data_IF_103848912451
#
_entry.id   IF_103848912451
#
_cell.length_a   1.000
_cell.length_b   1.000
_cell.length_c   1.000
_cell.angle_alpha   90.00
_cell.angle_beta   90.00
_cell.angle_gamma   90.00
#
_symmetry.space_group_name_H-M   'P 1'
#
loop_
_entity.id
_entity.type
_entity.pdbx_description
1 polymer ?
#
# COMPACT_ATOMS: atom_id res chain seq x y z
N UNK A 1 25.61 6.73 0.68
CA UNK A 1 24.88 4.80 0.64
C UNK A 1 25.88 3.84 0.51
N UNK A 2 26.16 2.77 1.35
CA UNK A 2 26.80 1.51 0.60
C UNK A 2 26.04 0.51 0.48
N UNK A 3 27.03 -0.44 -0.04
CA UNK A 3 25.98 -1.61 -1.07
C UNK A 3 24.74 -2.39 -0.17
N UNK A 4 25.59 -2.37 0.99
CA UNK A 4 24.78 -3.02 2.02
C UNK A 4 23.50 -2.40 2.44
N UNK A 5 23.49 -0.87 2.55
CA UNK A 5 22.27 0.06 2.53
C UNK A 5 21.38 0.15 1.47
N UNK A 6 21.86 -0.39 0.30
CA UNK A 6 21.08 -0.16 -1.14
C UNK A 6 20.61 -1.64 -1.12
N UNK A 7 20.88 -2.60 -0.26
CA UNK A 7 20.26 -3.79 -0.71
C UNK A 7 19.13 -3.51 0.52
N UNK A 8 19.20 -3.78 1.77
CA UNK A 8 18.58 -3.02 2.94
C UNK A 8 17.07 -2.60 2.21
N UNK A 9 17.81 -0.93 1.42
CA UNK A 9 16.76 -0.05 0.66
C UNK A 9 15.82 -1.08 -0.20
N UNK A 10 16.46 -1.30 -1.37
CA UNK A 10 15.86 -2.40 -1.82
C UNK A 10 14.86 -3.93 -1.46
N UNK A 11 15.24 -4.39 -0.41
CA UNK A 11 14.27 -4.83 0.38
C UNK A 11 12.80 -4.48 0.78
N UNK A 12 13.05 -3.44 1.45
CA UNK A 12 12.08 -2.46 2.01
C UNK A 12 11.32 -2.23 0.78
N UNK A 13 11.46 -1.71 -0.65
CA UNK A 13 10.67 -1.34 -1.00
C UNK A 13 10.43 -2.43 -1.95
N UNK A 14 10.61 -4.18 -2.26
CA UNK A 14 9.93 -4.74 -2.37
C UNK A 14 8.36 -4.98 -1.57
N UNK A 15 9.08 -5.34 -0.27
CA UNK A 15 8.03 -5.44 0.86
C UNK A 15 6.79 -3.93 0.65
N UNK A 16 6.92 -3.02 0.39
CA UNK A 16 6.02 -2.04 0.37
C UNK A 16 5.30 -2.64 -0.99
N UNK A 17 5.80 -3.03 -1.75
CA UNK A 17 5.36 -3.25 -3.39
C UNK A 17 4.15 -4.38 -3.26
N UNK A 18 4.62 -5.40 -2.17
CA UNK A 18 3.68 -6.74 -2.46
C UNK A 18 2.77 -6.28 -1.60
N UNK A 19 2.74 -5.43 -0.88
CA UNK A 19 1.35 -4.89 0.67
C UNK A 19 1.16 -3.89 -0.55
N UNK A 20 0.76 -3.33 -1.37
CA UNK A 20 0.44 -2.39 -2.60
C UNK A 20 -0.44 -3.33 -3.43
N UNK A 21 0.66 -4.43 -3.85
CA UNK A 21 -0.40 -5.46 -4.84
C UNK A 21 -1.48 -6.34 -3.98
N UNK A 22 -1.08 -6.68 -2.71
CA UNK A 22 -2.38 -7.14 -2.28
C UNK A 22 -3.57 -6.20 -1.83
N UNK A 23 -3.51 -4.80 -1.85
CA UNK A 23 -4.31 -3.98 -0.67
C UNK A 23 -4.90 -3.58 -2.74
N UNK A 24 -4.67 -3.45 -3.68
CA UNK A 24 -4.91 -3.48 -5.04
C UNK A 24 -6.05 -4.77 -5.19
N UNK A 25 -5.37 -5.81 -5.10
CA UNK A 25 -6.02 -7.28 -5.43
C UNK A 25 -7.35 -7.33 -4.28
N UNK A 26 -7.61 -6.85 -3.31
CA UNK A 26 -8.50 -6.31 -1.74
C UNK A 26 -9.93 -5.33 -2.68
N UNK A 27 -8.82 -4.40 -3.09
CA UNK A 27 -10.07 -3.25 -3.55
C UNK A 27 -10.78 -4.08 -4.82
N UNK A 28 -9.97 -4.27 -5.86
CA UNK A 28 -10.38 -5.42 -7.02
C UNK A 28 -11.98 -6.31 -6.72
N UNK A 29 -11.32 -7.11 -5.61
CA UNK A 29 -12.73 -7.79 -4.83
C UNK A 29 -13.59 -7.19 -3.96
N UNK A 30 -13.51 -6.31 -3.42
CA UNK A 30 -14.36 -5.55 -2.67
C UNK A 30 -15.52 -5.17 -4.17
N UNK A 31 -14.63 -4.16 -5.15
CA UNK A 31 -15.44 -3.65 -6.26
C UNK A 31 -16.58 -4.74 -7.07
N UNK A 32 -15.92 -5.78 -6.82
CA UNK A 32 -16.68 -7.16 -7.65
C UNK A 32 -17.84 -7.70 -6.90
N UNK A 33 -17.51 -7.26 -5.56
CA UNK A 33 -18.70 -7.76 -4.48
C UNK A 33 -19.37 -6.60 -4.45
N UNK A 34 -19.24 -5.16 -4.91
CA UNK A 34 -20.31 -4.20 -4.60
C UNK A 34 -20.76 -4.39 -5.93
N UNK A 35 -21.26 -4.93 -6.62
CA UNK A 35 -22.07 -4.82 -8.18
C UNK A 35 -23.02 -6.06 -7.64
N UNK A 36 -22.66 -7.04 -6.76
CA UNK A 36 -23.78 -7.61 -6.30
C UNK A 36 -24.60 -7.65 -5.51
N UNK A 37 -23.63 -6.61 -3.56
CA UNK A 37 -23.94 -6.61 -2.82
C UNK A 37 -23.81 -5.29 -2.55
N UNK A 38 -24.87 -4.52 -2.48
CA UNK A 38 -24.84 -2.80 -2.25
C UNK A 38 -24.69 -2.48 -0.64
N UNK A 39 -24.95 -3.64 0.17
CA UNK A 39 -25.13 -2.86 1.33
C UNK A 39 -23.55 -3.35 1.85
N UNK A 40 -22.90 -4.42 0.93
CA UNK A 40 -21.36 -4.03 1.16
C UNK A 40 -20.56 -2.95 1.32
N UNK A 41 -20.77 -1.76 0.58
CA UNK A 41 -20.25 -0.55 0.34
C UNK A 41 -20.72 -0.02 2.13
N UNK A 42 -21.95 0.09 2.31
CA UNK A 42 -22.64 0.79 3.56
C UNK A 42 -21.32 0.08 4.68
N UNK A 43 -21.04 -1.44 4.83
CA UNK A 43 -20.85 -1.74 5.85
C UNK A 43 -18.97 -1.22 5.73
N UNK A 44 -18.50 -1.72 4.64
CA UNK A 44 -17.41 -1.22 4.35
C UNK A 44 -17.14 0.30 4.76
N UNK A 45 -17.69 1.39 4.50
CA UNK A 45 -17.37 2.64 5.16
C UNK A 45 -17.47 2.83 6.72
N UNK A 46 -18.59 2.16 7.21
CA UNK A 46 -19.42 2.02 8.22
C UNK A 46 -18.16 1.15 9.12
N UNK A 47 -17.86 0.43 8.73
CA UNK A 47 -16.93 -0.81 9.75
C UNK A 47 -15.15 -0.39 9.68
N UNK A 48 -15.11 1.16 9.44
CA UNK A 48 -13.52 1.21 9.53
C UNK A 48 -12.91 1.01 8.79
N UNK A 49 -13.13 0.01 7.75
CA UNK A 49 -12.45 -0.59 6.87
C UNK A 49 -11.76 -0.06 5.68
N UNK A 50 -13.15 0.92 5.36
CA UNK A 50 -12.03 2.10 4.45
C UNK A 50 -11.02 2.78 4.96
N UNK A 51 -10.64 3.46 6.35
CA UNK A 51 -9.86 4.05 7.08
C UNK A 51 -8.98 3.18 7.42
N UNK A 52 -9.01 2.06 7.73
CA UNK A 52 -7.75 1.17 7.68
C UNK A 52 -6.61 1.14 6.22
N UNK A 53 -7.93 0.77 5.40
CA UNK A 53 -7.26 0.61 3.83
C UNK A 53 -6.80 1.46 3.73
N UNK A 54 -7.17 3.29 3.69
CA UNK A 54 -6.66 4.49 3.33
C UNK A 54 -5.17 4.70 4.49
N UNK A 55 -5.13 4.23 5.57
CA UNK A 55 -3.76 4.14 6.80
C UNK A 55 -2.76 3.76 5.73
N UNK A 56 -3.05 2.29 6.10
CA UNK A 56 -1.97 1.12 4.59
C UNK A 56 -1.48 1.96 3.71
N UNK A 57 -2.62 1.88 2.63
CA UNK A 57 -1.86 2.91 1.30
C UNK A 57 -1.10 4.04 1.49
N UNK A 58 -1.54 5.04 3.03
CA UNK A 58 -0.61 6.24 3.12
C UNK A 58 0.63 5.51 3.36
N UNK A 59 0.92 4.16 4.55
CA UNK A 59 2.03 3.89 4.97
C UNK A 59 2.62 3.60 4.06
N UNK A 60 2.20 2.95 3.15
CA UNK A 60 3.15 2.25 1.73
C UNK A 60 3.62 3.24 1.23
N UNK A 61 2.63 4.46 0.61
CA UNK A 61 3.64 5.31 -0.07
C UNK A 61 4.33 6.22 0.80
N UNK A 62 4.37 6.19 2.04
CA UNK A 62 5.73 7.08 2.86
C UNK A 62 6.79 6.41 2.90
N UNK A 63 6.69 4.62 2.94
CA UNK A 63 7.54 3.51 2.85
C UNK A 63 8.76 4.04 1.16
N UNK A 64 7.52 3.82 0.23
CA UNK A 64 8.42 3.93 -1.07
C UNK A 64 8.76 5.24 -0.98
N UNK A 65 8.37 6.30 -0.74
CA UNK A 65 8.98 7.79 -1.01
C UNK A 65 10.21 7.93 -0.12
N UNK A 66 10.35 7.75 0.86
CA UNK A 66 11.49 7.59 1.93
C UNK A 66 12.96 6.71 1.58
N UNK A 67 12.36 5.49 0.97
CA UNK A 67 13.48 4.62 0.10
C UNK A 67 13.86 5.30 -1.26
N UNK A 68 12.84 5.59 -1.61
CA UNK A 68 13.24 6.79 -3.09
C UNK A 68 13.86 7.74 -2.81
N UNK A 69 13.63 8.42 -1.70
CA UNK A 69 14.86 9.82 -1.14
C UNK A 69 15.82 9.50 -1.06
N UNK A 70 16.06 8.04 -0.36
CA UNK A 70 17.39 7.51 0.22
C UNK A 70 18.39 7.09 -1.01
N UNK A 71 17.31 6.53 -1.95
CA UNK A 71 18.75 5.99 -3.23
C UNK A 71 18.75 7.09 -4.03
N UNK A 72 17.97 8.16 -3.86
CA UNK A 72 17.75 9.34 -5.01
C UNK A 72 18.76 10.13 -4.45
N UNK A 73 18.94 10.40 -3.31
CA UNK A 73 19.48 11.51 -2.51
C UNK A 73 21.10 12.08 -3.28
N UNK A 74 21.20 12.37 -4.33
CA UNK A 74 22.47 12.35 -4.86
C UNK A 74 21.70 13.55 -6.03
N UNK A 75 20.95 14.58 -5.58
CA UNK A 75 20.87 15.77 -6.50
C UNK A 75 21.32 17.06 -5.55
#
# INVERSE_FOLDING_TARGET
MTNKELVEQSEKLATAWESLRVSIDNLSMAIAVAKYDSDWCDYFFKSEQSSNLESNLSNIASVMLEVSNDICSKY
#
